data_IF_506126127063
#
_entry.id   IF_506126127063
#
_cell.length_a   1.000
_cell.length_b   1.000
_cell.length_c   1.000
_cell.angle_alpha   90.00
_cell.angle_beta   90.00
_cell.angle_gamma   90.00
#
_symmetry.space_group_name_H-M   'P 1'
#
loop_
_entity.id
_entity.type
_entity.pdbx_description
1 polymer ?
#
# COMPACT_ATOMS: atom_id res chain seq x y z
N UNK A 1 -1.60 0.26 -11.00
CA UNK A 1 -2.31 0.43 -9.28
C UNK A 1 -2.47 -1.18 -8.85
N UNK A 2 -3.70 -1.29 -9.75
CA UNK A 2 -4.24 -2.68 -9.10
C UNK A 2 -3.19 -4.55 -9.34
N UNK A 3 -2.30 -4.25 -9.91
CA UNK A 3 -1.24 -5.10 -10.21
C UNK A 3 -0.63 -4.88 -8.19
N UNK A 4 -0.65 -4.11 -7.87
CA UNK A 4 0.57 -3.63 -6.66
C UNK A 4 0.68 -4.27 -5.90
N UNK A 5 -0.56 -5.53 -5.26
CA UNK A 5 -0.29 -6.68 -4.26
C UNK A 5 -0.66 -8.40 -4.58
N UNK A 6 0.10 -8.36 -5.47
CA UNK A 6 -0.48 -9.29 -6.65
C UNK A 6 0.47 -10.06 -7.21
N UNK A 7 1.87 -9.86 -6.61
CA UNK A 7 3.10 -10.24 -8.07
C UNK A 7 4.26 -9.48 -7.38
N UNK A 8 5.24 -10.60 -7.14
CA UNK A 8 7.28 -9.82 -7.10
C UNK A 8 7.76 -8.94 -8.04
N UNK A 9 6.73 -9.07 -9.30
CA UNK A 9 7.13 -8.76 -10.96
C UNK A 9 7.10 -7.20 -10.82
N UNK A 10 5.62 -6.87 -9.30
CA UNK A 10 5.94 -5.33 -9.10
C UNK A 10 7.05 -4.31 -8.77
N UNK A 11 7.86 -5.13 -7.53
CA UNK A 11 9.13 -4.08 -7.13
C UNK A 11 10.08 -4.07 -7.94
N UNK A 12 9.91 -5.50 -8.91
CA UNK A 12 10.82 -5.53 -10.15
C UNK A 12 10.66 -4.07 -11.68
N UNK A 13 9.67 -4.19 -11.84
CA UNK A 13 9.54 -3.02 -12.51
C UNK A 13 9.43 -1.51 -12.09
N UNK A 14 8.90 -1.80 -10.70
CA UNK A 14 9.27 -0.55 -9.71
C UNK A 14 10.86 0.23 -9.89
N UNK A 15 11.80 -1.07 -10.08
CA UNK A 15 13.05 -0.77 -10.15
C UNK A 15 13.64 -0.30 -11.49
N UNK A 16 12.96 -1.26 -11.96
CA UNK A 16 13.20 -0.53 -13.90
C UNK A 16 12.43 0.70 -14.51
N UNK A 17 11.59 0.48 -13.82
CA UNK A 17 10.96 2.30 -14.67
C UNK A 17 10.45 3.44 -13.72
N UNK A 18 10.63 3.11 -12.86
CA UNK A 18 10.49 3.99 -11.67
C UNK A 18 8.90 3.68 -11.06
N UNK A 19 8.58 4.46 -10.16
CA UNK A 19 7.35 4.12 -9.40
C UNK A 19 6.41 4.88 -9.81
N UNK A 20 6.28 5.93 -10.35
CA UNK A 20 5.44 7.05 -11.32
C UNK A 20 4.97 6.22 -13.08
N UNK A 21 5.76 5.72 -13.19
CA UNK A 21 5.60 5.26 -14.20
C UNK A 21 4.86 3.67 -14.38
N UNK A 22 5.31 3.24 -13.55
CA UNK A 22 4.52 2.08 -12.88
C UNK A 22 3.29 2.09 -12.86
N UNK A 23 3.03 3.36 -11.95
CA UNK A 23 1.33 3.68 -11.54
C UNK A 23 0.94 4.29 -12.79
N UNK A 24 1.17 4.69 -14.05
CA UNK A 24 1.26 5.09 -15.17
C UNK A 24 0.15 4.62 -16.00
N UNK A 25 -0.77 4.31 -16.26
CA UNK A 25 -1.58 3.77 -17.44
C UNK A 25 -2.85 2.94 -16.95
N UNK A 26 -2.77 2.33 -17.93
CA UNK A 26 -4.30 0.73 -17.66
C UNK A 26 -3.54 -0.14 -17.01
N UNK A 27 -4.52 -1.00 -16.08
CA UNK A 27 -3.95 -2.70 -16.35
C UNK A 27 -3.27 -3.13 -16.75
N UNK A 28 -3.98 -3.20 -18.34
CA UNK A 28 -3.43 -4.36 -18.74
C UNK A 28 -2.01 -3.85 -19.32
N UNK A 29 -1.43 -2.55 -19.37
CA UNK A 29 -0.31 -2.59 -19.69
C UNK A 29 0.69 -3.63 -19.45
N UNK A 30 0.62 -3.90 -17.85
CA UNK A 30 1.34 -4.82 -17.37
C UNK A 30 1.39 -6.19 -17.70
N UNK A 31 0.32 -6.55 -18.57
CA UNK A 31 -0.36 -7.82 -18.62
C UNK A 31 0.51 -9.06 -18.98
N UNK A 32 1.67 -8.75 -19.43
CA UNK A 32 3.02 -9.72 -20.27
C UNK A 32 3.94 -9.77 -19.01
N UNK A 33 3.84 -8.84 -18.45
CA UNK A 33 5.03 -8.69 -17.67
C UNK A 33 4.77 -9.26 -15.93
N UNK A 34 3.96 -9.04 -15.87
CA UNK A 34 3.15 -9.67 -14.02
C UNK A 34 2.74 -11.03 -14.36
N UNK A 35 3.26 -11.90 -14.16
CA UNK A 35 2.65 -12.88 -14.52
C UNK A 35 2.66 -13.99 -12.77
N UNK A 36 3.76 -13.56 -12.22
CA UNK A 36 3.83 -14.36 -10.95
C UNK A 36 3.01 -14.20 -10.01
N UNK A 37 2.34 -15.17 -9.70
CA UNK A 37 1.73 -14.70 -8.20
C UNK A 37 2.41 -14.51 -7.00
N UNK A 38 1.89 -13.66 -6.16
CA UNK A 38 2.55 -13.55 -4.70
C UNK A 38 3.65 -14.42 -3.88
N UNK A 39 4.52 -14.05 -3.77
CA UNK A 39 6.13 -14.79 -3.94
C UNK A 39 6.96 -14.18 -3.06
N UNK A 40 8.41 -15.49 -2.92
CA UNK A 40 9.40 -14.92 -2.02
C UNK A 40 10.09 -13.31 -1.71
N UNK A 41 9.74 -12.65 -3.13
CA UNK A 41 10.32 -11.46 -3.09
C UNK A 41 9.88 -10.31 -3.12
N UNK A 42 8.26 -10.77 -2.73
CA UNK A 42 7.73 -9.38 -2.13
C UNK A 42 7.89 -9.15 -0.41
N UNK A 43 8.46 -10.18 0.24
CA UNK A 43 8.88 -10.16 1.35
C UNK A 43 10.13 -10.30 1.93
N UNK A 44 11.32 -10.97 1.20
CA UNK A 44 12.62 -11.19 1.46
C UNK A 44 13.31 -10.01 0.38
N UNK A 45 14.54 -10.08 1.09
CA UNK A 45 15.67 -9.56 0.15
C UNK A 45 16.49 -10.96 -0.06
N UNK A 46 16.59 -11.16 -1.70
CA UNK A 46 17.23 -12.10 -2.53
C UNK A 46 18.47 -12.32 -2.29
N UNK A 47 19.04 -11.43 -1.74
CA UNK A 47 21.15 -11.60 -1.18
C UNK A 47 20.94 -12.25 0.18
N UNK A 48 20.17 -11.64 1.32
CA UNK A 48 20.33 -11.97 2.57
C UNK A 48 19.05 -12.75 3.32
N UNK A 49 18.41 -12.49 2.49
CA UNK A 49 16.50 -13.41 2.69
C UNK A 49 16.40 -12.78 3.98
N UNK A 50 16.48 -11.75 4.31
CA UNK A 50 15.58 -11.02 5.66
C UNK A 50 14.63 -10.70 5.05
N UNK A 51 13.98 -10.27 5.93
CA UNK A 51 12.98 -9.65 5.78
C UNK A 51 12.32 -8.36 5.45
N UNK A 52 11.89 -8.03 4.11
CA UNK A 52 12.27 -6.48 3.86
C UNK A 52 10.67 -5.77 3.14
N UNK A 53 10.53 -4.59 3.00
CA UNK A 53 9.33 -4.10 2.35
C UNK A 53 10.13 -3.76 0.99
N UNK A 54 9.11 -4.20 0.11
CA UNK A 54 9.59 -3.96 -0.91
C UNK A 54 8.50 -3.16 -1.53
N UNK A 55 7.48 -2.51 -0.82
CA UNK A 55 6.60 -1.36 -1.41
C UNK A 55 6.51 0.00 -0.49
N UNK A 56 7.11 0.99 -1.42
CA UNK A 56 7.88 2.16 -0.79
C UNK A 56 6.47 2.58 -0.25
N UNK A 57 5.04 2.63 -1.00
CA UNK A 57 4.07 2.96 -0.08
C UNK A 57 3.62 2.77 0.97
N UNK A 58 3.95 1.67 1.92
CA UNK A 58 3.54 1.29 2.90
C UNK A 58 4.88 1.96 4.11
N UNK A 59 6.10 2.43 3.50
CA UNK A 59 7.23 2.88 4.44
C UNK A 59 6.30 4.75 4.51
N UNK A 60 5.75 5.56 3.12
CA UNK A 60 5.23 6.33 3.17
C UNK A 60 4.08 6.64 4.06
N UNK A 61 3.21 5.67 4.04
CA UNK A 61 2.11 5.52 5.09
C UNK A 61 2.58 5.08 6.59
N UNK A 62 3.48 4.56 6.93
CA UNK A 62 3.89 4.27 8.36
C UNK A 62 4.57 5.35 8.88
N UNK A 63 5.69 6.32 7.70
CA UNK A 63 6.10 7.68 8.25
C UNK A 63 5.05 8.60 8.60
N UNK A 64 4.35 8.74 7.04
CA UNK A 64 2.69 9.54 7.64
C UNK A 64 2.27 9.51 9.18
N UNK A 65 1.65 8.07 9.67
CA UNK A 65 0.76 8.37 10.50
C UNK A 65 1.79 8.34 12.03
N UNK A 66 3.09 8.15 11.75
CA UNK A 66 3.72 8.72 12.72
C UNK A 66 4.26 8.07 14.06
N UNK A 67 3.69 6.73 14.76
CA UNK A 67 4.09 6.08 15.93
C UNK A 67 4.92 5.06 15.45
N UNK A 68 5.22 4.48 14.17
CA UNK A 68 6.22 3.63 14.08
C UNK A 68 7.04 4.10 12.35
N UNK A 69 8.30 4.80 12.71
CA UNK A 69 8.89 4.84 11.40
C UNK A 69 9.58 3.62 10.83
N UNK A 70 9.40 3.33 9.17
CA UNK A 70 9.73 2.60 8.43
C UNK A 70 10.96 1.90 8.57
N UNK A 71 12.01 2.82 9.25
CA UNK A 71 13.22 2.58 9.43
C UNK A 71 13.83 1.77 10.38
N UNK A 72 12.87 1.90 11.78
CA UNK A 72 12.82 1.84 13.03
C UNK A 72 11.79 0.49 13.33
N UNK A 73 11.68 -0.12 12.55
CA UNK A 73 10.67 -1.47 12.43
C UNK A 73 11.66 -2.79 13.28
N UNK A 74 11.31 -3.41 14.41
CA UNK A 74 11.84 -4.35 14.59
C UNK A 74 11.79 -5.23 14.00
N UNK A 75 12.49 -6.20 14.25
CA UNK A 75 11.93 -7.90 13.31
C UNK A 75 10.52 -8.54 13.85
N UNK A 76 9.67 -8.25 15.23
CA UNK A 76 8.35 -8.59 15.36
C UNK A 76 7.56 -7.41 14.77
N UNK A 77 7.99 -6.38 14.05
CA UNK A 77 6.76 -5.08 13.45
C UNK A 77 7.11 -6.10 12.11
N UNK A 78 8.15 -6.01 11.23
CA UNK A 78 8.32 -6.65 10.31
C UNK A 78 7.76 -7.73 10.27
N UNK A 79 7.69 -8.82 10.82
CA UNK A 79 6.40 -10.40 10.88
C UNK A 79 5.28 -9.95 10.74
N UNK A 80 4.86 -8.62 10.78
CA UNK A 80 3.79 -7.91 10.58
C UNK A 80 3.42 -7.04 9.71
N UNK A 81 4.74 -6.24 9.38
CA UNK A 81 4.56 -5.43 8.34
C UNK A 81 4.47 -5.87 6.77
N UNK A 82 5.29 -6.95 6.36
CA UNK A 82 5.00 -7.64 5.20
C UNK A 82 4.31 -8.16 4.67
N UNK A 83 2.86 -8.28 5.92
CA UNK A 83 1.73 -8.43 5.50
C UNK A 83 1.26 -6.94 5.30
N UNK A 84 1.26 -6.10 5.47
CA UNK A 84 0.64 -4.49 5.71
C UNK A 84 1.07 -3.96 4.47
N UNK A 85 2.13 -4.47 3.56
CA UNK A 85 2.22 -4.17 2.15
C UNK A 85 1.24 -4.20 1.08
N UNK A 86 -0.08 -5.08 1.54
CA UNK A 86 -1.50 -5.46 0.63
C UNK A 86 -2.17 -5.64 1.60
N UNK A 87 -2.20 -6.03 3.20
CA UNK A 87 -3.55 -6.04 4.10
C UNK A 87 -3.77 -4.77 4.54
N UNK A 88 -4.24 -3.88 3.71
CA UNK A 88 -4.52 -2.45 4.71
C UNK A 88 -5.35 -1.58 3.27
N UNK A 89 -5.94 -0.74 3.71
CA UNK A 89 -6.49 0.57 3.58
C UNK A 89 -5.84 1.38 2.58
N UNK A 90 -6.57 1.53 1.40
CA UNK A 90 -5.64 2.68 0.38
C UNK A 90 -6.67 2.88 -0.61
N UNK A 91 -6.04 4.41 -0.84
CA UNK A 91 -6.84 5.02 -2.30
C UNK A 91 -5.81 4.98 -3.19
N UNK A 92 -6.38 5.69 -4.97
CA UNK A 92 -5.83 6.00 -5.63
C UNK A 92 -5.45 7.14 -5.91
N UNK A 93 -3.93 8.19 -5.19
CA UNK A 93 -3.56 9.49 -5.46
C UNK A 93 -3.47 9.45 -6.77
N UNK A 94 -4.33 10.62 -7.60
CA UNK A 94 -3.67 11.42 -8.85
C UNK A 94 -2.72 12.03 -8.48
N UNK A 95 -1.81 12.10 -9.25
CA UNK A 95 -0.04 12.36 -9.10
C UNK A 95 0.17 13.02 -10.61
N UNK A 96 0.56 14.06 -11.38
CA UNK A 96 1.01 14.63 -12.10
C UNK A 96 2.39 14.34 -11.61
N UNK A 97 3.53 14.29 -13.01
CA UNK A 97 4.65 14.02 -13.03
C UNK A 97 4.98 14.03 -14.64
N UNK A 98 6.47 14.49 -14.69
CA UNK A 98 7.01 14.63 -15.96
C UNK A 98 8.28 13.46 -16.25
N UNK A 99 7.48 12.66 -17.18
CA UNK A 99 8.05 11.34 -17.72
C UNK A 99 9.65 12.23 -18.60
N UNK A 100 11.23 10.83 -18.39
CA UNK A 100 12.46 11.30 -18.66
C UNK A 100 12.44 12.51 -20.40
N UNK A 101 11.30 11.89 -20.84
CA UNK A 101 10.88 12.38 -22.57
C UNK A 101 10.05 13.79 -22.65
N UNK A 102 10.12 14.12 -21.52
CA UNK A 102 9.40 15.64 -21.10
C UNK A 102 7.60 15.87 -21.38
N UNK A 103 7.34 14.56 -21.09
CA UNK A 103 5.68 14.33 -21.79
C UNK A 103 5.39 14.48 -20.06
N UNK A 104 3.81 15.28 -19.90
CA UNK A 104 2.92 15.34 -18.70
C UNK A 104 2.50 14.12 -19.11
N UNK A 105 2.12 13.28 -17.47
CA UNK A 105 1.73 12.12 -17.31
C UNK A 105 1.27 12.35 -15.78
N UNK A 106 -0.17 11.27 -15.71
CA UNK A 106 -0.86 11.13 -14.48
C UNK A 106 -1.03 10.08 -13.98
N UNK A 107 -0.32 9.57 -12.94
CA UNK A 107 -0.11 8.45 -11.91
C UNK A 107 -1.06 8.06 -10.91
N UNK A 108 -1.66 6.93 -11.06
CA UNK A 108 -2.77 6.64 -9.91
C UNK A 108 -1.98 6.10 -8.78
N UNK A 109 -1.48 6.61 -8.24
CA UNK A 109 -0.41 6.27 -6.75
C UNK A 109 -0.82 5.39 -6.04
N UNK A 110 -0.98 4.34 -5.32
CA UNK A 110 -1.33 3.58 -4.31
C UNK A 110 -0.48 4.24 -3.11
N UNK A 111 -2.05 4.66 -2.08
CA UNK A 111 -1.89 5.32 -0.98
C UNK A 111 -2.79 5.13 0.28
N UNK A 112 -1.96 5.11 1.63
CA UNK A 112 -2.45 4.78 2.71
C UNK A 112 -2.94 6.11 3.30
N UNK A 113 -4.54 6.05 3.24
CA UNK A 113 -4.76 6.79 4.13
C UNK A 113 -4.35 7.51 5.44
N UNK A 114 -3.46 7.19 6.10
CA UNK A 114 -3.26 7.03 7.64
C UNK A 114 -2.46 8.11 8.18
N UNK A 115 -2.54 9.25 7.89
CA UNK A 115 -1.91 11.22 8.01
C UNK A 115 -2.45 11.52 9.58
N UNK A 116 -3.53 10.55 9.43
CA UNK A 116 -4.68 10.83 10.90
C UNK A 116 -4.43 10.43 11.69
N UNK A 117 -3.90 8.77 11.79
CA UNK A 117 -4.09 7.67 12.35
C UNK A 117 -4.85 6.53 11.54
N UNK A 118 -4.82 4.97 12.24
CA UNK A 118 -5.10 4.23 11.65
C UNK A 118 -6.64 3.74 12.02
N UNK A 119 -7.90 4.60 12.84
CA UNK A 119 -8.90 4.27 12.98
C UNK A 119 -9.93 4.61 11.48
N UNK A 120 -11.18 4.30 11.48
CA UNK A 120 -12.09 4.98 10.36
C UNK A 120 -12.33 5.81 10.02
N UNK A 121 -12.43 6.80 11.57
CA UNK A 121 -13.19 8.11 11.77
C UNK A 121 -11.88 8.80 11.47
N UNK A 122 -10.56 8.24 11.83
CA UNK A 122 -9.24 9.72 11.41
C UNK A 122 -9.17 9.49 9.77
N UNK A 123 -9.40 8.25 9.37
CA UNK A 123 -9.41 7.97 7.68
C UNK A 123 -10.34 8.80 6.83
N UNK A 124 -11.99 9.18 7.52
CA UNK A 124 -12.81 9.66 7.55
C UNK A 124 -12.50 10.82 6.67
N UNK A 125 -11.99 11.57 8.29
CA UNK A 125 -11.65 13.04 8.31
C UNK A 125 -10.69 13.13 6.88
N UNK A 126 -9.57 12.45 7.12
CA UNK A 126 -8.66 12.86 5.82
C UNK A 126 -9.28 12.71 4.30
N UNK A 127 -10.02 11.59 4.13
CA UNK A 127 -10.57 11.73 3.33
C UNK A 127 -11.57 13.18 3.27
N UNK A 128 -12.59 13.45 3.70
CA UNK A 128 -13.33 14.66 3.68
C UNK A 128 -12.36 15.98 3.83
N UNK A 129 -11.15 16.01 4.35
CA UNK A 129 -10.38 17.16 4.44
C UNK A 129 -9.69 17.27 2.40
N UNK A 130 -9.32 16.28 1.81
CA UNK A 130 -9.05 16.36 0.26
C UNK A 130 -10.33 16.29 -0.49
N UNK A 131 -11.37 16.09 0.12
CA UNK A 131 -12.62 16.27 -0.90
C UNK A 131 -12.40 14.66 -1.73
N UNK A 132 -11.95 13.90 -1.43
CA UNK A 132 -11.92 12.38 -1.66
C UNK A 132 -12.89 12.05 -2.12
N UNK A 133 -13.03 11.23 -3.38
CA UNK A 133 -14.26 10.41 -3.55
C UNK A 133 -14.13 9.44 -4.68
N UNK A 134 -14.13 7.91 -4.36
CA UNK A 134 -13.61 6.79 -5.08
C UNK A 134 -14.67 6.75 -6.09
N UNK A 135 -16.13 7.14 -6.05
CA UNK A 135 -16.99 6.66 -6.86
C UNK A 135 -18.55 7.63 -6.51
N UNK A 136 -19.49 8.10 -7.22
CA UNK A 136 -20.42 8.88 -7.16
C UNK A 136 -21.79 7.77 -7.09
N UNK A 137 -22.13 7.52 -6.41
CA UNK A 137 -23.67 6.34 -6.13
C UNK A 137 -24.54 6.49 -7.04
N UNK A 138 -24.47 5.30 -8.19
CA UNK A 138 -25.72 5.78 -9.32
C UNK A 138 -27.04 6.03 -8.91
N UNK A 139 -27.53 5.39 -7.70
CA UNK A 139 -28.81 5.97 -7.17
C UNK A 139 -28.90 7.29 -6.64
N UNK A 140 -28.27 7.05 -5.22
CA UNK A 140 -28.31 8.33 -4.38
C UNK A 140 -27.88 9.81 -4.81
N UNK A 141 -26.50 9.58 -5.73
CA UNK A 141 -25.39 10.50 -6.19
C UNK A 141 -24.48 10.93 -4.86
N UNK A 142 -24.67 10.20 -3.88
CA UNK A 142 -23.82 10.70 -2.78
C UNK A 142 -22.42 10.34 -3.46
N UNK A 143 -21.36 11.06 -3.01
CA UNK A 143 -20.25 11.00 -2.92
C UNK A 143 -19.65 9.97 -2.37
N UNK A 144 -19.01 8.97 -2.73
CA UNK A 144 -18.86 7.37 -1.81
C UNK A 144 -17.45 7.24 -1.77
N UNK A 145 -16.81 7.09 -0.43
CA UNK A 145 -15.58 6.05 0.10
C UNK A 145 -15.49 4.51 0.09
N UNK A 146 -14.77 3.81 -1.00
CA UNK A 146 -14.29 2.29 -0.36
C UNK A 146 -13.32 1.92 0.64
N UNK A 147 -13.93 1.05 1.25
CA UNK A 147 -13.00 0.06 2.26
C UNK A 147 -12.68 -0.71 1.39
N UNK A 148 -10.82 -0.86 1.44
CA UNK A 148 -10.37 -2.29 0.57
C UNK A 148 -10.15 -2.92 2.12
N UNK A 149 -9.75 -3.87 2.77
CA UNK A 149 -9.38 -5.01 3.07
C UNK A 149 -8.47 -4.06 4.67
N UNK A 150 -8.93 -3.23 5.42
CA UNK A 150 -7.78 -2.54 6.35
C UNK A 150 -7.52 -3.70 7.52
N UNK A 151 -6.55 -4.79 7.43
CA UNK A 151 -6.60 -5.79 8.09
C UNK A 151 -5.16 -5.58 9.18
N UNK A 152 -4.53 -4.49 8.61
CA UNK A 152 -3.38 -3.83 9.11
C UNK A 152 -3.58 -3.14 10.62
N UNK A 153 -4.67 -2.21 10.19
CA UNK A 153 -5.41 -1.08 10.91
C UNK A 153 -6.32 -1.75 12.13
N UNK A 154 -7.28 -2.81 11.49
CA UNK A 154 -7.99 -3.65 12.63
C UNK A 154 -6.92 -3.75 13.66
N UNK A 155 -6.11 -4.71 13.03
CA UNK A 155 -5.53 -5.49 13.70
C UNK A 155 -4.78 -4.74 14.79
N UNK A 156 -4.43 -3.59 14.61
CA UNK A 156 -3.13 -2.23 15.42
C UNK A 156 -4.16 -1.93 16.54
N UNK A 157 -5.29 -2.66 16.77
CA UNK A 157 -6.50 -2.07 18.12
C UNK A 157 -6.85 -3.14 18.15
N UNK A 158 -6.44 -4.30 17.54
CA UNK A 158 -7.44 -5.32 18.34
C UNK A 158 -6.06 -6.39 19.41
N UNK A 159 -6.68 -7.23 20.56
CA UNK A 159 -6.42 -7.48 21.74
C UNK A 159 -5.17 -7.87 21.70
N UNK A 160 -4.58 -8.68 20.22
CA UNK A 160 -3.42 -9.63 20.14
C UNK A 160 -2.30 -8.55 19.29
N UNK A 161 -2.38 -7.58 18.57
CA UNK A 161 -1.73 -6.41 18.14
C UNK A 161 -1.55 -5.62 19.19
N UNK A 162 -1.97 -5.04 20.26
CA UNK A 162 -1.49 -4.50 21.40
C UNK A 162 -1.03 -4.98 22.49
N UNK A 163 -1.03 -6.44 22.24
CA UNK A 163 -0.06 -7.18 22.72
C UNK A 163 1.25 -8.00 21.93
N UNK A 164 1.34 -7.62 20.98
CA UNK A 164 2.75 -7.50 19.90
C UNK A 164 2.79 -8.45 19.72
N UNK A 165 1.83 -9.40 19.56
CA UNK A 165 1.46 -10.73 18.48
C UNK A 165 1.40 -10.75 16.65
N UNK A 166 2.42 -10.72 16.33
CA UNK A 166 2.66 -10.50 15.00
C UNK A 166 1.45 -11.26 14.17
N UNK A 167 1.26 -11.15 13.11
CA UNK A 167 0.16 -11.55 11.64
C UNK A 167 1.29 -13.41 11.46
N UNK A 168 2.07 -13.17 11.28
CA UNK A 168 3.05 -14.52 11.21
C UNK A 168 2.59 -15.28 12.65
N UNK A 169 3.61 -15.14 13.74
CA UNK A 169 2.65 -16.28 14.58
C UNK A 169 1.54 -16.36 14.67
N UNK A 170 0.33 -16.54 13.93
CA UNK A 170 -0.96 -17.16 13.37
C UNK A 170 -1.18 -17.66 12.31
N UNK A 171 -0.13 -16.66 11.59
CA UNK A 171 -1.00 -17.43 9.97
C UNK A 171 0.44 -17.91 9.39
N UNK A 172 1.60 -17.89 9.74
CA UNK A 172 3.49 -18.85 9.60
C UNK A 172 3.53 -19.16 10.49
N UNK A 173 3.02 -19.95 11.86
CA UNK A 173 3.47 -20.96 12.33
C UNK A 173 4.77 -21.53 12.37
#
# INVERSE_FOLDING_TARGET
ACWRCKSPDVPRLIDEIGELDYFTGKWARHGSEIANPVGCADCHDNETMKLTITRDFLKRGLDAEGSLKATDATHQDLRSLVCAQCHSEYYFKKTAWTDKKGKEQTAGVVTFPWDNGFSAEAMEKYYDAISFVDWTNKVSKTPMLKAQHPGYEMYKTGVHGLNNVACADCHMP
#
